data_IF_146164304203
#
_entry.id   IF_146164304203
#
_cell.length_a   1.000
_cell.length_b   1.000
_cell.length_c   1.000
_cell.angle_alpha   90.00
_cell.angle_beta   90.00
_cell.angle_gamma   90.00
#
_symmetry.space_group_name_H-M   'P 1'
#
loop_
_entity.id
_entity.type
_entity.pdbx_description
1 polymer ?
#
# COMPACT_ATOMS: atom_id res chain seq x y z
N UNK A 1 -15.97 -65.89 15.00
CA UNK A 1 -16.62 -64.39 15.15
C UNK A 1 -15.87 -63.55 15.98
N UNK A 2 -14.74 -62.64 15.87
CA UNK A 2 -13.92 -61.99 16.66
C UNK A 2 -15.13 -60.89 16.97
N UNK A 3 -15.47 -60.92 18.00
CA UNK A 3 -15.94 -59.28 18.64
C UNK A 3 -15.32 -58.71 18.66
N UNK A 4 -14.91 -57.33 18.23
CA UNK A 4 -13.87 -56.29 18.06
C UNK A 4 -14.94 -55.17 19.30
N UNK A 5 -14.17 -55.68 20.57
CA UNK A 5 -14.81 -54.69 21.56
C UNK A 5 -14.24 -53.45 21.42
N UNK A 6 -14.63 -52.23 21.31
CA UNK A 6 -14.41 -51.31 20.85
C UNK A 6 -13.80 -50.31 22.60
N UNK A 7 -12.99 -50.19 22.87
CA UNK A 7 -12.31 -49.80 24.21
C UNK A 7 -13.15 -48.64 24.55
N UNK A 8 -13.77 -48.67 25.80
CA UNK A 8 -14.64 -47.56 26.44
C UNK A 8 -13.44 -46.58 26.71
N UNK A 9 -13.02 -45.10 26.29
CA UNK A 9 -11.87 -44.34 26.64
C UNK A 9 -12.23 -44.16 28.04
N UNK A 10 -11.07 -44.42 28.56
CA UNK A 10 -11.05 -44.06 30.29
C UNK A 10 -10.77 -42.40 30.82
N UNK A 11 -10.56 -41.75 29.90
CA UNK A 11 -10.40 -39.93 29.83
C UNK A 11 -11.57 -39.34 29.32
N UNK A 12 -12.28 -39.02 30.14
CA UNK A 12 -12.77 -37.98 29.63
C UNK A 12 -12.32 -36.81 29.11
N UNK A 13 -12.56 -36.38 27.63
CA UNK A 13 -11.84 -35.47 26.58
C UNK A 13 -12.15 -33.71 27.67
N UNK A 14 -11.01 -33.26 28.06
CA UNK A 14 -10.77 -32.02 28.83
C UNK A 14 -11.34 -31.16 27.84
N UNK A 15 -12.61 -30.84 27.34
CA UNK A 15 -13.20 -29.80 26.60
C UNK A 15 -12.69 -28.05 27.10
N UNK A 16 -11.41 -27.62 26.91
CA UNK A 16 -11.19 -26.32 27.28
C UNK A 16 -12.13 -25.76 26.56
N UNK A 17 -13.12 -24.56 27.23
CA UNK A 17 -13.82 -23.97 27.20
C UNK A 17 -12.83 -22.94 26.29
N UNK A 18 -13.04 -22.69 25.13
CA UNK A 18 -12.64 -21.51 24.07
C UNK A 18 -12.52 -20.26 25.08
N UNK A 19 -11.68 -19.71 25.88
CA UNK A 19 -12.28 -18.28 26.33
C UNK A 19 -12.49 -17.29 25.63
N UNK A 20 -13.29 -16.64 25.67
CA UNK A 20 -14.10 -15.92 24.83
C UNK A 20 -12.99 -14.51 24.67
N UNK A 21 -11.88 -14.26 26.19
CA UNK A 21 -10.98 -13.05 25.73
C UNK A 21 -10.04 -13.40 24.44
N UNK A 22 -9.90 -14.48 23.48
CA UNK A 22 -9.41 -14.84 22.40
C UNK A 22 -9.77 -13.98 21.42
N UNK A 23 -10.90 -13.57 21.41
CA UNK A 23 -11.90 -12.61 20.32
C UNK A 23 -11.59 -11.65 21.00
N UNK A 24 -10.46 -10.90 20.03
CA UNK A 24 -10.16 -9.33 20.52
C UNK A 24 -11.08 -8.97 19.53
N UNK A 25 -11.80 -7.74 20.11
CA UNK A 25 -12.38 -6.31 19.41
C UNK A 25 -12.09 -5.94 18.65
N UNK A 26 -12.74 -5.87 17.32
CA UNK A 26 -12.39 -5.08 15.95
C UNK A 26 -11.86 -3.73 16.72
N UNK A 27 -10.69 -3.44 16.45
CA UNK A 27 -10.12 -1.88 16.21
C UNK A 27 -10.38 -1.32 15.52
N UNK A 28 -10.80 -0.02 14.96
CA UNK A 28 -10.94 0.95 13.97
C UNK A 28 -10.21 2.34 13.75
N UNK A 29 -8.95 2.44 12.93
CA UNK A 29 -8.22 3.54 13.18
C UNK A 29 -8.86 5.18 12.72
N UNK A 30 -10.44 5.08 11.75
CA UNK A 30 -11.28 6.20 11.65
C UNK A 30 -12.43 6.09 12.67
N UNK A 31 -12.05 7.39 12.85
CA UNK A 31 -13.09 7.79 13.89
C UNK A 31 -14.51 7.29 13.43
N UNK A 32 -14.88 7.99 11.88
CA UNK A 32 -16.44 7.85 11.51
C UNK A 32 -16.58 6.70 11.29
N UNK A 33 -15.64 5.89 10.81
CA UNK A 33 -16.04 4.55 11.14
C UNK A 33 -15.90 3.65 12.32
N UNK A 34 -15.60 4.22 13.29
CA UNK A 34 -15.56 3.74 14.78
C UNK A 34 -17.41 4.53 15.45
N UNK A 35 -18.01 5.60 15.21
CA UNK A 35 -19.13 5.81 15.38
C UNK A 35 -20.11 4.89 15.19
N UNK A 36 -19.98 4.41 13.91
CA UNK A 36 -20.90 3.72 12.72
C UNK A 36 -20.77 2.44 13.07
N UNK A 37 -19.91 1.51 13.93
CA UNK A 37 -19.40 0.24 14.37
C UNK A 37 -20.48 -0.13 15.33
N UNK A 38 -21.59 -1.06 14.90
CA UNK A 38 -22.13 -2.16 16.11
C UNK A 38 -21.64 -3.59 16.33
N UNK A 39 -21.21 -3.30 17.34
CA UNK A 39 -19.98 -4.40 18.21
C UNK A 39 -21.36 -5.59 18.33
N UNK A 40 -22.72 -5.67 18.59
CA UNK A 40 -23.21 -6.70 18.15
C UNK A 40 -24.01 -7.40 16.77
N UNK A 41 -23.08 -6.68 15.45
CA UNK A 41 -23.38 -7.30 14.52
C UNK A 41 -21.98 -7.94 13.67
N UNK A 42 -22.35 -8.77 13.02
CA UNK A 42 -21.22 -9.28 12.35
C UNK A 42 -20.32 -8.07 11.48
N UNK A 43 -19.05 -8.56 11.54
CA UNK A 43 -18.23 -7.32 10.87
C UNK A 43 -19.11 -7.02 9.01
N UNK A 44 -19.71 -8.05 8.22
CA UNK A 44 -20.19 -8.53 7.14
C UNK A 44 -21.96 -7.32 7.14
N UNK A 45 -22.52 -7.67 8.10
CA UNK A 45 -23.38 -6.67 8.18
C UNK A 45 -23.17 -5.34 8.76
N UNK A 46 -21.81 -4.48 9.33
CA UNK A 46 -21.43 -3.48 9.49
C UNK A 46 -21.15 -3.04 8.40
N UNK A 47 -20.19 -3.74 7.22
CA UNK A 47 -19.54 -3.10 6.19
C UNK A 47 -21.04 -2.88 5.76
N UNK A 48 -21.39 -3.93 5.05
CA UNK A 48 -22.58 -3.62 4.12
C UNK A 48 -23.83 -2.15 4.94
N UNK A 49 -24.05 -2.33 6.29
CA UNK A 49 -25.09 -0.88 6.58
C UNK A 49 -23.82 0.38 6.12
N UNK A 50 -22.83 0.33 6.25
CA UNK A 50 -21.94 1.58 5.81
C UNK A 50 -21.87 1.77 4.56
N UNK A 51 -22.36 0.57 3.37
CA UNK A 51 -22.07 0.77 1.83
C UNK A 51 -20.65 0.06 1.31
N UNK A 52 -20.16 -0.47 2.60
CA UNK A 52 -18.67 -0.96 2.41
C UNK A 52 -18.89 -2.43 2.05
N UNK A 53 -17.88 -2.75 1.02
CA UNK A 53 -17.73 -4.44 0.32
C UNK A 53 -16.84 -5.06 1.54
N UNK A 54 -17.59 -6.23 1.68
CA UNK A 54 -16.83 -7.14 3.42
C UNK A 54 -15.78 -7.76 2.24
N UNK A 55 -15.49 -8.44 1.79
CA UNK A 55 -14.37 -9.11 1.02
C UNK A 55 -14.37 -8.01 -0.15
N UNK A 56 -13.71 -7.49 -0.67
CA UNK A 56 -13.33 -6.20 -1.52
C UNK A 56 -12.92 -7.67 -2.98
N UNK A 57 -12.42 -8.72 -2.94
CA UNK A 57 -11.80 -9.50 -3.93
C UNK A 57 -13.18 -9.99 -4.61
N UNK A 58 -14.31 -10.48 -3.66
CA UNK A 58 -15.10 -11.27 -4.26
C UNK A 58 -16.19 -10.12 -4.97
N UNK A 59 -16.25 -8.88 -4.30
CA UNK A 59 -17.01 -7.96 -4.99
C UNK A 59 -16.63 -7.27 -6.25
N UNK A 60 -15.42 -7.20 -6.58
CA UNK A 60 -14.58 -6.84 -8.07
C UNK A 60 -14.75 -7.95 -8.74
N UNK A 61 -14.59 -9.32 -8.44
CA UNK A 61 -15.14 -10.14 -9.08
C UNK A 61 -16.47 -10.70 -9.22
N UNK A 62 -17.30 -9.94 -9.37
CA UNK A 62 -18.93 -10.18 -9.37
C UNK A 62 -19.18 -8.99 -10.18
N UNK A 63 -18.57 -7.81 -10.71
CA UNK A 63 -19.25 -6.77 -11.47
C UNK A 63 -19.19 -7.65 -12.75
N UNK A 64 -20.47 -7.51 -13.00
CA UNK A 64 -19.92 -7.36 -15.05
C UNK A 64 -19.02 -6.30 -15.59
N UNK A 65 -18.44 -7.03 -16.20
CA UNK A 65 -17.54 -6.31 -17.19
C UNK A 65 -16.05 -6.59 -16.09
N UNK A 66 -15.58 -7.36 -15.01
CA UNK A 66 -15.06 -7.59 -14.38
C UNK A 66 -14.10 -8.86 -15.72
N UNK A 67 -13.46 -8.55 -16.39
CA UNK A 67 -12.54 -9.52 -17.77
C UNK A 67 -13.11 -10.58 -17.42
N UNK A 68 -12.66 -12.05 -17.45
CA UNK A 68 -11.70 -12.84 -17.12
C UNK A 68 -10.32 -12.24 -18.05
N UNK A 69 -9.53 -12.76 -16.72
CA UNK A 69 -7.95 -12.32 -17.47
C UNK A 69 -7.71 -12.70 -18.79
N UNK A 70 -7.62 -11.47 -19.58
CA UNK A 70 -7.42 -11.99 -21.26
C UNK A 70 -8.75 -11.32 -21.83
N UNK A 71 -9.69 -11.04 -21.68
CA UNK A 71 -10.90 -10.27 -22.81
C UNK A 71 -10.23 -8.72 -22.62
N UNK A 72 -10.20 -8.20 -23.98
CA UNK A 72 -10.50 -6.52 -23.82
C UNK A 72 -11.20 -6.39 -24.50
N UNK A 73 -12.22 -5.38 -23.20
CA UNK A 73 -13.73 -5.15 -23.88
C UNK A 73 -13.76 -3.41 -24.15
N UNK A 74 -14.05 -3.18 -25.78
CA UNK A 74 -13.69 -1.53 -26.09
C UNK A 74 -15.33 -0.98 -25.64
N UNK A 75 -15.96 -1.16 -24.96
CA UNK A 75 -17.05 -0.55 -24.73
C UNK A 75 -17.19 0.87 -23.97
N UNK A 76 -17.22 1.76 -24.93
CA UNK A 76 -17.07 3.61 -24.21
C UNK A 76 -18.44 2.97 -23.16
N UNK A 77 -18.44 3.18 -21.93
CA UNK A 77 -19.17 3.34 -20.65
C UNK A 77 -18.89 5.13 -20.87
N UNK A 78 -20.31 6.03 -21.20
CA UNK A 78 -20.35 7.09 -20.59
C UNK A 78 -20.57 7.45 -19.06
N UNK A 79 -19.55 7.47 -18.47
CA UNK A 79 -19.18 8.08 -17.09
C UNK A 79 -19.93 9.33 -16.87
N UNK A 80 -20.75 9.08 -16.34
CA UNK A 80 -21.23 10.07 -15.81
C UNK A 80 -20.82 10.31 -14.32
N UNK A 81 -20.22 11.67 -14.51
CA UNK A 81 -19.49 12.05 -13.02
C UNK A 81 -20.53 12.62 -11.96
N UNK A 82 -20.57 11.45 -11.21
CA UNK A 82 -21.08 11.64 -9.91
C UNK A 82 -20.06 12.71 -8.87
N UNK A 83 -20.95 13.49 -8.50
CA UNK A 83 -20.22 14.31 -7.61
C UNK A 83 -20.04 13.50 -5.99
N UNK A 84 -19.24 12.52 -6.12
CA UNK A 84 -18.72 11.80 -5.08
C UNK A 84 -18.30 12.93 -3.94
N UNK A 85 -18.74 13.24 -3.07
CA UNK A 85 -18.23 14.50 -1.68
C UNK A 85 -17.08 14.26 -1.67
N UNK A 86 -15.72 14.92 -1.87
CA UNK A 86 -14.42 14.51 -1.48
C UNK A 86 -13.96 13.79 -0.49
N UNK A 87 -13.75 12.38 -0.47
CA UNK A 87 -13.51 11.81 0.46
C UNK A 87 -11.98 11.84 0.71
N UNK A 88 -12.10 12.40 1.85
CA UNK A 88 -10.82 12.97 2.91
C UNK A 88 -9.81 12.62 2.48
N UNK A 89 -8.62 13.76 1.74
CA UNK A 89 -7.35 13.41 1.08
C UNK A 89 -6.84 11.96 1.34
N UNK A 90 -7.53 10.74 0.43
CA UNK A 90 -7.18 9.54 0.20
C UNK A 90 -5.25 9.55 0.30
N UNK A 91 -5.07 10.64 -0.26
CA UNK A 91 -3.66 10.77 -0.27
C UNK A 91 -2.67 11.45 0.86
N UNK A 92 -3.01 11.43 1.58
CA UNK A 92 -2.48 11.66 2.74
C UNK A 92 -1.87 10.63 3.72
N UNK A 93 -2.58 9.82 3.48
CA UNK A 93 -2.10 8.10 4.44
C UNK A 93 -0.87 7.93 4.53
N UNK A 94 -0.44 8.44 5.44
CA UNK A 94 1.18 7.66 5.70
C UNK A 94 2.17 8.62 5.28
N UNK A 95 2.25 9.63 4.53
CA UNK A 95 3.24 10.49 4.16
C UNK A 95 3.67 11.03 5.45
N UNK A 96 5.20 10.48 5.79
CA UNK A 96 5.61 11.53 6.45
C UNK A 96 6.41 12.64 5.77
N UNK A 97 5.96 13.53 5.56
CA UNK A 97 5.69 14.86 5.16
C UNK A 97 6.81 15.62 5.43
N UNK A 98 7.77 15.20 7.08
CA UNK A 98 8.51 15.83 7.68
C UNK A 98 9.74 15.37 7.14
N UNK A 99 9.70 14.34 6.69
CA UNK A 99 11.08 13.55 5.75
C UNK A 99 10.91 14.15 4.15
N UNK A 100 12.11 14.86 3.65
CA UNK A 100 12.00 15.49 2.59
C UNK A 100 12.28 13.88 1.75
N UNK A 101 11.93 14.20 0.19
CA UNK A 101 11.68 13.17 -0.36
C UNK A 101 13.22 12.47 -1.02
N UNK A 102 14.07 13.32 -0.79
CA UNK A 102 15.56 12.84 -1.03
C UNK A 102 16.17 13.01 -0.09
N UNK A 103 17.25 12.66 0.80
CA UNK A 103 18.08 13.06 1.81
C UNK A 103 19.39 13.53 1.19
N UNK A 104 19.95 14.74 2.29
CA UNK A 104 20.63 15.34 1.87
C UNK A 104 21.98 14.27 1.13
N UNK A 105 22.80 13.57 1.60
CA UNK A 105 23.71 12.85 0.88
C UNK A 105 23.16 12.99 -0.34
N UNK A 106 22.12 12.49 -1.36
CA UNK A 106 21.83 12.05 -2.18
C UNK A 106 21.39 13.26 -2.74
N UNK A 107 21.45 14.27 -2.50
CA UNK A 107 20.92 15.58 -3.29
C UNK A 107 22.32 15.98 -3.81
N UNK A 108 23.30 15.99 -2.37
CA UNK A 108 24.84 16.63 -2.60
C UNK A 108 25.98 15.21 -3.35
N UNK A 109 25.60 13.96 -3.38
CA UNK A 109 25.98 13.14 -3.98
C UNK A 109 25.52 13.40 -6.15
N UNK A 110 24.13 13.65 -6.33
CA UNK A 110 23.65 13.62 -7.60
C UNK A 110 24.55 15.52 -7.81
N UNK A 111 24.38 16.29 -7.27
CA UNK A 111 24.94 17.34 -7.49
C UNK A 111 25.90 17.91 -8.10
N UNK A 112 27.40 17.15 -7.25
CA UNK A 112 28.53 16.62 -7.80
C UNK A 112 28.90 16.21 -8.99
N UNK A 113 28.06 15.16 -9.58
CA UNK A 113 27.74 14.37 -10.94
C UNK A 113 27.43 15.48 -11.64
N UNK A 114 26.35 16.19 -11.33
CA UNK A 114 25.60 17.27 -12.41
C UNK A 114 26.57 18.46 -12.32
N UNK A 115 27.47 18.42 -11.76
CA UNK A 115 28.36 19.88 -11.65
C UNK A 115 29.58 19.86 -12.92
N UNK A 116 29.64 18.62 -13.02
CA UNK A 116 30.62 17.77 -14.05
C UNK A 116 30.38 17.88 -16.17
N UNK A 117 28.77 16.92 -15.31
CA UNK A 117 28.76 16.07 -16.81
C UNK A 117 26.94 16.82 -17.33
N UNK A 118 26.47 17.68 -16.33
CA UNK A 118 25.29 18.27 -16.96
C UNK A 118 24.21 17.15 -16.33
N UNK A 119 23.10 17.07 -17.57
CA UNK A 119 22.28 15.86 -17.60
C UNK A 119 22.89 14.41 -18.05
N UNK A 120 24.08 14.18 -18.28
CA UNK A 120 24.62 13.14 -19.07
C UNK A 120 24.66 12.22 -18.14
N UNK A 121 23.88 11.39 -17.65
CA UNK A 121 23.47 10.04 -17.19
C UNK A 121 24.64 8.96 -17.41
N UNK A 122 24.53 8.83 -18.80
CA UNK A 122 25.72 7.86 -19.42
C UNK A 122 27.12 7.88 -18.78
N UNK A 123 27.62 9.13 -19.18
CA UNK A 123 29.08 9.84 -18.69
C UNK A 123 29.16 9.63 -17.27
N UNK A 124 28.26 10.13 -16.38
CA UNK A 124 28.43 10.17 -14.87
C UNK A 124 28.35 8.69 -14.12
N UNK A 125 28.18 7.62 -14.83
CA UNK A 125 27.69 6.12 -14.73
C UNK A 125 29.57 5.51 -15.10
N UNK A 126 29.95 5.97 -15.65
CA UNK A 126 31.15 5.32 -16.48
C UNK A 126 32.33 6.50 -14.95
N UNK A 127 32.30 7.44 -14.53
CA UNK A 127 33.20 7.95 -13.64
C UNK A 127 33.00 7.38 -12.17
N UNK A 128 34.11 6.58 -12.19
CA UNK A 128 34.53 5.74 -10.76
C UNK A 128 34.95 6.74 -9.72
N UNK A 129 35.79 7.73 -9.88
CA UNK A 129 35.95 8.59 -9.27
C UNK A 129 34.67 9.28 -8.29
N UNK A 130 34.03 10.30 -9.27
CA UNK A 130 32.59 11.03 -9.11
C UNK A 130 31.71 9.73 -8.44
N UNK A 131 31.51 8.71 -8.74
CA UNK A 131 30.44 7.62 -8.80
C UNK A 131 31.13 6.44 -8.19
N UNK A 132 31.68 6.88 -7.17
CA UNK A 132 32.18 5.79 -5.64
C UNK A 132 31.03 4.87 -5.59
N UNK A 133 29.55 4.77 -5.31
CA UNK A 133 28.96 3.82 -5.22
C UNK A 133 28.72 2.90 -6.43
N UNK A 134 29.49 3.52 -7.77
CA UNK A 134 29.11 2.30 -9.33
C UNK A 134 27.98 2.24 -9.44
N UNK A 135 26.73 3.63 -8.89
CA UNK A 135 25.25 3.39 -9.29
C UNK A 135 25.21 3.45 -10.79
N UNK A 136 24.12 2.79 -11.22
CA UNK A 136 23.78 1.98 -12.50
C UNK A 136 23.54 3.18 -13.52
N UNK A 137 23.26 4.08 -14.54
CA UNK A 137 22.86 4.80 -15.37
C UNK A 137 21.14 4.68 -15.15
N UNK A 138 20.07 3.71 -15.08
CA UNK A 138 18.85 4.00 -14.63
C UNK A 138 18.75 4.56 -13.54
N UNK A 139 19.97 3.98 -12.49
CA UNK A 139 19.75 4.67 -10.93
C UNK A 139 19.86 6.37 -11.08
N UNK A 140 20.91 6.48 -11.53
CA UNK A 140 21.44 7.99 -11.62
C UNK A 140 20.23 8.76 -12.41
N UNK A 141 19.36 7.99 -13.40
CA UNK A 141 18.57 8.84 -14.03
C UNK A 141 17.83 9.28 -13.34
N UNK A 142 16.98 8.18 -12.89
CA UNK A 142 15.67 8.41 -11.16
C UNK A 142 16.21 9.29 -10.23
N UNK A 143 17.73 9.46 -10.00
CA UNK A 143 18.16 10.36 -9.20
C UNK A 143 18.05 11.26 -9.63
N UNK A 144 18.88 11.86 -10.67
CA UNK A 144 18.10 13.26 -11.31
C UNK A 144 17.12 13.61 -11.10
N UNK A 145 16.33 12.69 -12.31
CA UNK A 145 14.52 13.41 -12.18
C UNK A 145 14.24 13.31 -10.58
N UNK A 146 14.32 13.04 -9.90
CA UNK A 146 14.07 13.28 -8.41
C UNK A 146 14.11 14.42 -8.04
N UNK A 147 15.10 14.46 -8.41
CA UNK A 147 15.97 16.14 -7.84
C UNK A 147 15.59 17.07 -8.71
N UNK A 148 15.16 17.41 -10.06
CA UNK A 148 15.04 18.60 -10.67
C UNK A 148 13.29 18.25 -10.35
N UNK A 149 12.38 17.55 -9.51
CA UNK A 149 10.85 17.34 -9.17
C UNK A 149 11.02 17.76 -8.15
N UNK A 150 11.72 18.03 -7.23
CA UNK A 150 12.22 18.69 -5.84
C UNK A 150 11.75 19.87 -5.44
N UNK A 151 10.91 20.17 -4.61
CA UNK A 151 10.33 21.71 -4.72
C UNK A 151 11.35 22.63 -3.94
N UNK A 152 12.00 23.89 -3.98
CA UNK A 152 12.73 24.49 -3.40
C UNK A 152 12.82 24.31 -1.97
N UNK A 153 11.65 24.36 -1.16
CA UNK A 153 11.78 23.47 0.02
C UNK A 153 12.73 22.24 0.96
N UNK A 154 12.41 21.42 -0.39
CA UNK A 154 12.75 20.28 -0.33
C UNK A 154 14.27 19.78 -0.61
N UNK A 155 15.07 21.00 -1.70
CA UNK A 155 16.33 21.22 -2.10
C UNK A 155 16.91 21.67 -1.22
N UNK A 156 17.80 20.77 -0.23
CA UNK A 156 18.84 21.10 0.80
C UNK A 156 20.30 21.73 0.13
N UNK A 157 20.71 20.79 -1.00
CA UNK A 157 21.59 21.10 -1.21
C UNK A 157 21.36 21.74 -2.84
N UNK A 158 21.67 23.12 -3.26
CA UNK A 158 21.77 23.65 -4.25
C UNK A 158 22.67 23.21 -5.67
N UNK A 159 21.88 23.04 -6.70
CA UNK A 159 23.14 22.93 -8.07
C UNK A 159 23.91 24.30 -8.34
N UNK A 160 25.04 23.98 -8.10
CA UNK A 160 26.33 25.40 -8.19
C UNK A 160 26.73 25.34 -9.56
#
# INVERSE_FOLDING_TARGET
MVKHQRRRATTTKVKRKADKKFFKKVQHDDAEVAKHWDFRKTREHNMKRLGLAHDVNRAVGKLPGAAPAGERVDQAVELEFVDIPQQADLTKIGTNDRRPPMSEDKQAYIVKLMAKYGDDCAKMARDVKRNPQQLTEAKLRKMVAKYDGLSDKHRLVARR
#
